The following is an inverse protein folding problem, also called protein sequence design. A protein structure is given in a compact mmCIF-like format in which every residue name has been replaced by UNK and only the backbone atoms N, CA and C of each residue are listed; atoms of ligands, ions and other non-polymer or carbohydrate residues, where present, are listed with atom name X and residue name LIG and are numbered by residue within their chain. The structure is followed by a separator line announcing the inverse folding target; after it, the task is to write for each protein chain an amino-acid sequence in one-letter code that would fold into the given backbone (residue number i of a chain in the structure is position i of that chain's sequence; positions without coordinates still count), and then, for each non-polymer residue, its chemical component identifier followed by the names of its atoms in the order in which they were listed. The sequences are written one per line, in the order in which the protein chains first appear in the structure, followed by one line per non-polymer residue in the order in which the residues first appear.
data_IF_963542499100
#
_entry.id   IF_963542499100
#
_cell.length_a   1.000
_cell.length_b   1.000
_cell.length_c   1.000
_cell.angle_alpha   90.00
_cell.angle_beta   90.00
_cell.angle_gamma   90.00
#
_symmetry.space_group_name_H-M   'P 1'
#
loop_
_entity.id
_entity.type
_entity.pdbx_description
1 polymer ?
#
# COMPACT_ATOMS: atom_id res chain seq x y z
N UNK A 1 -9.88 38.78 1.70
CA UNK A 1 -7.78 38.15 1.53
C UNK A 1 -7.20 39.11 1.84
N UNK A 2 -6.77 38.02 2.38
CA UNK A 2 -5.30 38.72 3.10
C UNK A 2 -4.04 38.67 2.96
N UNK A 3 -2.85 39.67 3.16
CA UNK A 3 -1.73 39.31 2.76
C UNK A 3 -0.64 40.28 4.10
N UNK A 4 0.06 39.69 4.32
CA UNK A 4 0.71 40.33 5.66
C UNK A 4 2.46 39.84 5.15
N UNK A 5 3.56 40.82 5.41
CA UNK A 5 5.00 40.50 5.37
C UNK A 5 5.41 41.32 6.20
N UNK A 6 6.27 40.01 7.44
CA UNK A 6 6.77 40.65 8.29
C UNK A 6 8.63 40.59 8.05
N UNK A 7 9.25 41.73 8.41
CA UNK A 7 10.63 41.23 7.84
C UNK A 7 11.49 42.12 9.33
N UNK A 8 12.62 41.19 9.91
CA UNK A 8 13.14 41.22 11.03
C UNK A 8 14.28 41.44 11.22
N UNK A 9 15.20 41.63 11.30
CA UNK A 9 16.62 41.71 11.38
C UNK A 9 17.34 41.72 13.05
N UNK A 10 17.82 40.29 13.34
CA UNK A 10 17.79 39.89 14.42
C UNK A 10 19.38 39.69 14.63
N UNK A 11 20.31 40.42 15.87
CA UNK A 11 21.03 40.62 16.45
C UNK A 11 21.53 39.73 17.10
N UNK A 12 22.61 38.79 17.89
CA UNK A 12 22.92 37.49 18.79
C UNK A 12 23.82 38.80 19.62
N UNK A 13 23.20 38.30 21.02
CA UNK A 13 24.26 38.84 22.25
C UNK A 13 26.01 39.01 21.88
N UNK A 14 26.31 38.00 20.88
CA UNK A 14 27.72 37.68 20.34
C UNK A 14 28.15 38.17 19.23
N UNK A 15 26.58 39.31 18.61
CA UNK A 15 26.96 39.92 16.99
C UNK A 15 26.52 39.24 16.27
N UNK A 16 26.27 37.95 16.65
CA UNK A 16 26.16 37.05 14.93
C UNK A 16 24.53 37.59 14.32
N UNK A 17 24.18 38.06 13.26
CA UNK A 17 23.30 38.80 12.34
C UNK A 17 22.42 37.74 11.89
N UNK A 18 21.03 38.52 11.63
CA UNK A 18 20.22 37.18 10.74
C UNK A 18 19.20 37.97 10.49
N UNK A 19 18.31 37.94 9.12
CA UNK A 19 17.23 38.08 8.38
C UNK A 19 15.99 37.19 8.13
N UNK A 20 15.27 37.49 8.80
CA UNK A 20 14.36 36.84 8.73
C UNK A 20 12.73 37.49 7.96
N UNK A 21 12.45 36.96 6.73
CA UNK A 21 11.01 37.80 5.61
C UNK A 21 10.40 36.68 5.92
N UNK A 22 9.03 36.71 6.27
CA UNK A 22 7.85 35.95 6.62
C UNK A 22 6.71 36.15 5.75
N UNK A 23 6.41 35.95 4.63
CA UNK A 23 4.89 36.35 4.14
C UNK A 23 3.83 35.01 4.81
N UNK A 24 2.99 35.77 5.22
CA UNK A 24 1.66 35.41 5.19
C UNK A 24 0.24 35.84 4.11
N UNK A 25 -0.12 34.94 3.64
CA UNK A 25 -0.85 35.22 2.68
C UNK A 25 -2.17 33.93 3.30
N UNK A 26 -3.97 34.72 2.86
CA UNK A 26 -5.27 34.00 3.27
C UNK A 26 -5.93 34.72 2.30
N UNK A 27 -6.29 33.76 0.93
CA UNK A 27 -7.31 33.96 0.44
C UNK A 27 -8.51 32.96 0.42
N UNK A 28 -9.90 33.16 0.37
CA UNK A 28 -11.23 32.80 0.35
C UNK A 28 -11.93 33.11 -0.67
N UNK A 29 -12.78 32.18 -0.90
CA UNK A 29 -14.04 32.60 -2.17
C UNK A 29 -15.22 31.76 -1.15
N UNK A 30 -16.36 31.75 -1.88
CA UNK A 30 -17.15 30.54 -1.19
C UNK A 30 -16.77 28.94 -1.05
N UNK A 31 -16.00 28.55 -2.39
CA UNK A 31 -15.94 27.12 -2.62
C UNK A 31 -14.42 26.92 -2.55
N UNK A 32 -13.27 27.69 -2.40
CA UNK A 32 -12.16 27.54 -2.21
C UNK A 32 -11.11 28.45 -0.47
N UNK A 33 -10.25 28.13 -0.26
CA UNK A 33 -9.69 28.49 0.67
C UNK A 33 -8.78 28.33 1.03
N UNK A 34 -7.53 29.50 0.77
CA UNK A 34 -6.06 28.84 1.03
C UNK A 34 -5.24 29.82 1.96
N UNK A 35 -4.50 29.36 2.68
CA UNK A 35 -3.38 29.60 3.48
C UNK A 35 -2.38 29.76 2.80
N UNK A 36 -1.30 30.53 3.38
CA UNK A 36 0.15 30.19 2.60
C UNK A 36 1.01 31.04 3.52
N UNK A 37 2.21 30.16 3.95
CA UNK A 37 2.72 31.11 5.11
C UNK A 37 4.71 30.33 4.15
N UNK A 38 5.19 31.28 4.26
CA UNK A 38 6.89 31.38 3.79
C UNK A 38 8.05 32.14 4.53
N UNK A 39 8.82 31.36 4.81
CA UNK A 39 9.96 32.42 5.89
C UNK A 39 11.10 32.24 5.15
N UNK A 40 11.89 33.11 4.41
CA UNK A 40 13.23 32.97 4.36
C UNK A 40 14.10 33.72 4.87
N UNK A 41 15.03 32.77 5.56
CA UNK A 41 16.03 33.20 6.46
C UNK A 41 17.23 33.01 6.19
N UNK A 42 18.18 34.19 6.31
CA UNK A 42 19.59 34.42 5.67
C UNK A 42 20.34 35.04 6.91
N UNK A 43 21.87 33.94 6.92
CA UNK A 43 22.39 34.14 8.11
C UNK A 43 23.85 33.87 7.77
N UNK A 44 25.26 34.52 8.36
CA UNK A 44 26.00 34.28 7.72
C UNK A 44 26.53 33.02 8.24
N UNK A 45 26.01 32.40 9.51
CA UNK A 45 26.14 30.76 10.34
C UNK A 45 25.42 30.06 9.33
N UNK A 46 24.61 30.07 7.85
CA UNK A 46 24.20 28.98 7.25
C UNK A 46 25.24 29.03 6.34
N UNK A 47 25.17 28.30 5.56
CA UNK A 47 26.11 28.01 4.02
C UNK A 47 25.54 28.71 3.21
N UNK A 48 23.93 28.44 2.88
CA UNK A 48 22.84 28.80 2.48
C UNK A 48 21.66 29.24 2.60
N UNK A 49 21.04 30.53 2.21
CA UNK A 49 19.74 31.07 2.51
C UNK A 49 18.93 29.48 2.61
N UNK A 50 17.65 29.56 3.52
CA UNK A 50 16.66 28.55 4.00
C UNK A 50 15.42 29.54 3.61
N UNK A 51 14.84 28.47 2.67
CA UNK A 51 13.32 28.83 2.27
C UNK A 51 12.43 28.02 3.17
N UNK A 52 11.69 27.98 3.70
CA UNK A 52 10.26 27.13 4.13
C UNK A 52 8.77 27.50 4.19
N UNK A 53 8.23 26.49 3.06
CA UNK A 53 6.69 26.79 2.50
C UNK A 53 5.58 26.18 3.44
N UNK A 54 4.60 26.77 3.70
CA UNK A 54 3.65 26.06 4.38
C UNK A 54 2.37 26.40 3.42
N UNK A 55 1.83 25.58 3.11
CA UNK A 55 0.41 25.39 2.41
C UNK A 55 -0.85 24.80 2.78
N UNK A 56 -2.04 25.22 3.24
CA UNK A 56 -2.68 24.41 3.66
C UNK A 56 -3.89 24.91 2.50
N UNK A 57 -4.76 24.44 1.67
CA UNK A 57 -5.52 24.76 0.82
C UNK A 57 -6.90 23.54 0.99
N UNK A 58 -7.95 24.13 0.76
CA UNK A 58 -9.12 23.52 1.14
C UNK A 58 -9.84 24.34 -0.68
N UNK A 59 -10.47 22.64 -1.18
CA UNK A 59 -11.36 22.90 -2.76
C UNK A 59 -12.24 21.75 -2.55
N UNK A 60 -13.54 22.64 -2.22
CA UNK A 60 -14.93 21.92 -2.60
C UNK A 60 -14.20 20.69 -1.44
N UNK A 61 -14.26 21.11 -0.10
CA UNK A 61 -14.02 20.05 0.90
C UNK A 61 -12.86 19.05 0.64
N UNK A 62 -12.05 18.93 -0.04
CA UNK A 62 -10.81 18.68 0.13
C UNK A 62 -9.82 19.31 0.37
N UNK A 63 -9.20 18.69 1.54
CA UNK A 63 -8.62 19.20 2.60
C UNK A 63 -6.92 19.17 1.69
N UNK A 64 -5.81 20.08 1.65
CA UNK A 64 -4.38 19.45 1.53
C UNK A 64 -3.57 20.48 2.43
N UNK A 65 -2.37 19.72 2.99
CA UNK A 65 -1.72 20.72 3.84
C UNK A 65 -0.27 20.20 3.04
N UNK A 66 0.66 20.81 2.58
CA UNK A 66 2.29 20.95 2.16
C UNK A 66 3.33 21.97 2.58
N UNK A 67 4.26 20.85 3.08
CA UNK A 67 5.53 22.12 3.99
C UNK A 67 6.31 21.71 3.38
N UNK A 68 7.65 22.63 3.07
CA UNK A 68 8.63 22.22 2.41
C UNK A 68 9.84 23.03 2.75
N UNK A 69 10.64 22.06 3.19
CA UNK A 69 12.02 23.14 3.82
C UNK A 69 13.49 22.69 2.09
N UNK A 70 13.51 24.31 1.66
CA UNK A 70 14.38 24.04 0.54
C UNK A 70 15.68 24.59 1.43
N UNK A 71 16.44 24.33 1.31
CA UNK A 71 17.87 25.03 2.26
C UNK A 71 19.29 25.05 0.52
N UNK A 72 18.55 24.47 -0.42
CA UNK A 72 19.53 24.74 -1.41
C UNK A 72 19.19 24.37 -3.01
N UNK A 73 19.76 24.12 -3.88
CA UNK A 73 19.33 23.29 -4.80
C UNK A 73 19.87 22.04 -5.14
N UNK A 74 18.90 20.51 -4.96
CA UNK A 74 17.66 20.71 -5.21
C UNK A 74 17.23 20.71 -3.60
N UNK A 75 16.21 20.92 -3.72
CA UNK A 75 15.51 20.62 -2.50
C UNK A 75 15.59 19.64 -1.78
N UNK A 76 16.11 19.82 -0.59
CA UNK A 76 16.53 18.98 0.06
C UNK A 76 16.59 18.43 1.63
N UNK A 77 15.82 19.69 2.26
CA UNK A 77 15.73 19.62 3.49
C UNK A 77 14.46 18.84 4.65
N UNK A 78 13.42 19.16 4.48
CA UNK A 78 12.36 18.24 4.72
C UNK A 78 10.94 18.67 3.65
N UNK A 79 10.07 17.50 3.90
CA UNK A 79 8.72 17.58 3.21
C UNK A 79 8.10 17.01 3.74
N UNK A 80 6.45 17.47 3.66
CA UNK A 80 5.58 16.68 4.33
C UNK A 80 4.25 17.44 3.61
N UNK A 81 3.36 16.29 3.08
CA UNK A 81 1.85 16.49 2.03
C UNK A 81 1.28 15.62 3.24
N UNK A 82 -0.17 16.36 3.44
CA UNK A 82 -1.25 15.44 3.83
C UNK A 82 -2.33 16.18 2.60
N UNK A 83 -3.31 14.83 2.10
CA UNK A 83 -4.36 15.25 1.79
C UNK A 83 -5.60 14.30 2.36
N UNK A 84 -6.88 15.26 2.59
CA UNK A 84 -8.30 14.18 2.84
C UNK A 84 -8.69 14.67 1.98
N UNK A 85 -10.02 13.37 2.19
CA UNK A 85 -11.16 13.40 1.39
C UNK A 85 -12.20 14.39 2.08
N UNK A 86 -13.09 14.75 1.71
CA UNK A 86 -14.25 15.68 1.97
C UNK A 86 -15.22 15.09 3.69
N UNK A 87 -14.81 13.28 3.39
CA UNK A 87 -15.41 12.71 4.42
C UNK A 87 -14.47 12.86 5.57
N UNK A 88 -13.04 13.64 5.78
CA UNK A 88 -12.85 13.38 6.40
C UNK A 88 -11.40 11.84 6.84
N UNK A 89 -11.35 11.58 5.70
CA UNK A 89 -10.28 9.90 5.48
C UNK A 89 -8.91 10.85 4.99
N UNK A 90 -8.02 10.22 5.34
CA UNK A 90 -6.56 10.22 4.50
C UNK A 90 -6.73 10.05 3.45
N UNK A 91 -6.17 10.51 2.56
CA UNK A 91 -6.38 10.03 1.21
C UNK A 91 -4.81 9.32 0.52
N UNK A 92 -4.00 10.53 1.25
CA UNK A 92 -2.64 10.65 0.62
C UNK A 92 -1.57 11.66 2.28
N UNK A 93 -0.70 10.42 2.10
CA UNK A 93 -0.02 11.30 2.95
C UNK A 93 2.05 10.88 2.70
N UNK A 94 2.88 12.09 2.88
CA UNK A 94 4.25 11.61 2.70
C UNK A 94 4.93 12.61 3.52
N UNK A 95 5.67 11.80 3.75
CA UNK A 95 6.69 12.56 5.14
C UNK A 95 8.33 12.14 4.36
N UNK A 96 9.28 13.24 3.91
CA UNK A 96 10.31 12.96 3.41
C UNK A 96 11.20 13.83 4.66
N UNK A 97 12.28 13.31 4.83
CA UNK A 97 12.97 14.16 5.52
C UNK A 97 14.72 13.43 5.90
N UNK A 98 15.46 14.99 4.95
CA UNK A 98 16.90 14.68 5.32
C UNK A 98 17.71 14.85 6.36
N UNK A 99 17.77 14.06 7.02
CA UNK A 99 18.40 14.38 8.52
C UNK A 99 19.86 15.04 8.25
N UNK A 100 20.36 15.01 7.47
CA UNK A 100 21.75 15.83 7.36
C UNK A 100 21.40 17.29 7.28
N UNK A 101 20.63 17.74 6.57
CA UNK A 101 20.15 19.26 6.23
C UNK A 101 19.46 19.79 7.37
N UNK A 102 18.66 18.65 8.03
CA UNK A 102 17.39 19.16 8.83
C UNK A 102 19.05 19.46 10.53
N UNK A 103 19.47 18.41 10.21
CA UNK A 103 20.84 19.38 11.63
C UNK A 103 21.51 20.08 11.14
N UNK A 104 21.93 20.51 9.82
CA UNK A 104 22.60 21.59 9.84
C UNK A 104 21.84 22.55 10.31
N UNK A 105 20.35 23.02 10.05
CA UNK A 105 19.35 23.98 10.52
C UNK A 105 19.31 23.97 11.57
N UNK A 106 19.10 22.85 12.52
CA UNK A 106 19.04 23.03 13.95
C UNK A 106 20.41 23.48 14.46
N UNK A 107 21.58 23.05 14.16
CA UNK A 107 22.82 23.76 14.12
C UNK A 107 23.19 25.44 13.81
N UNK A 108 22.36 25.53 13.09
CA UNK A 108 22.41 27.43 12.57
C UNK A 108 21.31 27.58 13.62
N UNK A 109 20.28 27.45 13.78
CA UNK A 109 19.22 27.87 14.80
C UNK A 109 19.97 28.19 16.45
N UNK A 110 20.65 26.71 16.35
CA UNK A 110 21.37 26.73 18.21
C UNK A 110 22.64 28.21 18.51
N UNK A 111 22.68 28.50 16.44
CA UNK A 111 24.47 29.31 17.05
C UNK A 111 23.84 30.67 17.31
N UNK A 112 22.53 30.83 16.68
CA UNK A 112 21.68 32.14 17.37
C UNK A 112 21.68 32.31 18.83
N UNK A 113 20.72 31.48 19.26
CA UNK A 113 20.49 31.13 20.69
C UNK A 113 21.33 30.87 21.94
N UNK A 114 22.66 31.05 21.26
CA UNK A 114 23.83 30.63 22.51
C UNK A 114 23.54 29.26 23.16
N UNK A 115 22.88 28.29 22.61
CA UNK A 115 23.48 27.11 23.32
C UNK A 115 24.20 26.44 23.05
N UNK A 116 25.01 26.19 24.39
CA UNK A 116 26.08 24.84 24.30
C UNK A 116 26.37 23.81 23.11
N UNK A 117 26.99 24.21 22.12
CA UNK A 117 27.14 23.48 20.86
C UNK A 117 27.65 21.65 21.23
N UNK A 118 26.42 21.32 20.44
CA UNK A 118 26.34 19.62 20.57
C UNK A 118 27.30 19.29 19.21
N UNK A 119 28.71 19.21 19.96
CA UNK A 119 29.16 18.44 18.64
C UNK A 119 29.42 17.04 18.48
N UNK A 120 28.33 17.05 17.61
CA UNK A 120 27.66 15.64 17.01
C UNK A 120 28.67 15.28 15.59
N UNK A 121 29.66 14.56 15.37
CA UNK A 121 29.86 14.20 13.95
C UNK A 121 28.56 13.91 13.04
N UNK A 122 28.24 14.29 11.80
CA UNK A 122 27.23 13.64 11.19
C UNK A 122 27.64 12.80 10.33
N UNK A 123 27.87 11.79 10.14
CA UNK A 123 28.35 10.19 9.82
C UNK A 123 27.73 10.39 8.12
N UNK A 124 28.87 10.64 7.14
CA UNK A 124 28.60 10.23 5.74
C UNK A 124 27.14 8.91 4.76
N UNK A 125 26.61 9.20 5.58
CA UNK A 125 25.36 8.13 5.27
C UNK A 125 24.21 8.57 4.68
N UNK A 126 23.81 8.17 2.96
CA UNK A 126 22.43 8.65 3.07
C UNK A 126 21.28 8.63 3.94
N UNK A 127 21.21 10.29 4.65
CA UNK A 127 20.28 10.30 5.39
C UNK A 127 18.85 10.72 5.11
N UNK A 128 18.46 10.23 4.60
CA UNK A 128 17.12 10.43 3.61
C UNK A 128 16.22 9.33 4.26
N UNK A 129 15.31 9.40 4.87
CA UNK A 129 14.28 8.83 5.28
C UNK A 129 12.62 9.47 4.06
N UNK A 130 12.20 8.22 4.06
CA UNK A 130 10.81 8.75 3.24
C UNK A 130 9.75 7.60 3.77
N UNK A 131 8.60 8.56 4.22
CA UNK A 131 6.95 7.48 4.34
C UNK A 131 6.30 7.82 3.56
N UNK A 132 5.10 7.11 2.30
CA UNK A 132 4.35 7.24 1.59
C UNK A 132 3.10 6.51 1.47
N UNK A 133 2.38 7.15 2.22
CA UNK A 133 0.67 6.41 2.16
C UNK A 133 0.32 6.58 1.30
N UNK A 134 -0.64 6.06 0.19
CA UNK A 134 -1.55 6.77 -0.48
C UNK A 134 -2.88 5.43 -0.52
N UNK A 135 -3.89 6.53 -0.81
CA UNK A 135 -5.33 5.41 -1.31
C UNK A 135 -5.83 5.87 -2.08
N UNK A 136 -5.51 5.04 -3.17
CA UNK A 136 -5.82 4.88 -4.77
C UNK A 136 -6.97 4.82 -5.05
N UNK A 137 -7.81 4.22 -4.46
CA UNK A 137 -9.20 3.91 -4.39
C UNK A 137 -9.73 4.07 -3.07
N UNK A 138 -11.40 3.85 -2.83
CA UNK A 138 -11.61 3.24 -1.29
C UNK A 138 -11.46 1.86 -0.89
N UNK A 139 -10.88 1.14 -2.22
CA UNK A 139 -10.55 -0.70 -1.37
C UNK A 139 -9.15 -0.39 -1.64
N UNK A 140 -8.07 -0.13 -1.99
CA UNK A 140 -6.99 0.18 -2.25
C UNK A 140 -5.53 1.07 -1.77
N UNK A 141 -4.80 0.17 -1.12
CA UNK A 141 -4.06 1.49 -0.28
C UNK A 141 -2.48 0.79 -0.52
N UNK A 142 -1.64 1.84 -0.37
CA UNK A 142 -0.23 1.77 -0.50
C UNK A 142 0.84 2.28 0.18
N UNK A 143 1.84 1.39 0.64
CA UNK A 143 2.26 2.40 1.47
C UNK A 143 3.82 1.97 1.02
N UNK A 144 5.07 3.23 1.58
CA UNK A 144 6.39 2.95 0.94
C UNK A 144 7.09 3.18 1.96
N UNK A 145 8.36 2.88 2.54
CA UNK A 145 8.91 3.41 3.50
C UNK A 145 10.00 3.24 3.04
N UNK A 146 11.27 4.18 3.03
CA UNK A 146 12.73 4.26 2.80
C UNK A 146 13.06 4.94 3.80
N UNK A 147 14.89 4.03 4.25
CA UNK A 147 15.57 4.17 5.01
C UNK A 147 16.39 4.10 4.39
N UNK A 148 18.02 4.80 5.12
CA UNK A 148 19.20 4.65 4.83
C UNK A 148 19.82 3.20 4.52
N UNK A 149 19.10 1.61 5.39
CA UNK A 149 19.44 0.73 5.36
C UNK A 149 18.76 -0.14 4.24
N UNK A 150 17.13 0.30 3.83
CA UNK A 150 16.25 -0.88 3.75
C UNK A 150 15.30 0.07 3.00
N UNK A 151 14.68 -0.18 2.04
CA UNK A 151 13.12 -0.13 1.32
C UNK A 151 12.16 -0.63 1.65
N UNK A 152 10.95 -0.68 2.40
CA UNK A 152 9.87 -1.57 2.58
C UNK A 152 8.63 -1.07 1.68
N UNK A 153 7.75 -1.66 1.26
CA UNK A 153 6.63 -1.48 0.11
C UNK A 153 5.91 -2.75 0.74
N UNK A 154 4.57 -1.59 0.65
CA UNK A 154 3.29 -2.96 0.90
C UNK A 154 1.80 -2.36 0.38
N UNK A 155 1.24 -3.01 -0.05
CA UNK A 155 0.13 -2.70 -0.97
C UNK A 155 -1.02 -3.82 -0.70
N UNK A 156 -2.35 -3.27 -0.59
CA UNK A 156 -3.50 -3.72 -0.05
C UNK A 156 -4.58 -3.70 -1.09
N UNK A 157 -5.13 -4.40 -1.46
CA UNK A 157 -6.63 -4.66 -2.38
C UNK A 157 -7.71 -5.29 -1.75
N UNK A 158 -9.26 -4.85 -1.93
CA UNK A 158 -9.54 -5.45 -1.70
C UNK A 158 -11.21 -5.24 -2.68
N UNK A 159 -11.92 -6.05 -2.79
CA UNK A 159 -13.40 -5.90 -3.37
C UNK A 159 -14.30 -6.82 -3.28
N UNK A 160 -15.26 -7.05 -3.69
CA UNK A 160 -16.20 -8.09 -3.87
C UNK A 160 -15.58 -9.70 -4.15
N UNK A 161 -15.02 -9.30 -5.05
CA UNK A 161 -14.45 -10.53 -5.79
C UNK A 161 -12.83 -10.84 -5.99
N UNK A 162 -11.82 -10.11 -5.07
CA UNK A 162 -10.67 -9.97 -5.39
C UNK A 162 -10.09 -9.27 -3.51
N UNK A 163 -8.74 -10.10 -2.97
CA UNK A 163 -8.12 -9.62 -1.96
C UNK A 163 -6.67 -10.31 -1.99
N UNK A 164 -6.31 -9.24 -2.30
CA UNK A 164 -4.75 -9.22 -2.45
C UNK A 164 -3.81 -7.99 -0.97
N UNK A 165 -3.19 -8.85 -0.75
CA UNK A 165 -1.80 -8.47 0.31
C UNK A 165 -0.42 -8.22 -0.28
N UNK A 166 0.11 -7.66 -0.24
CA UNK A 166 1.33 -7.51 -1.04
C UNK A 166 2.68 -6.80 0.23
N UNK A 167 3.79 -7.63 0.49
CA UNK A 167 4.69 -6.34 1.45
C UNK A 167 5.84 -7.28 1.01
N UNK A 168 6.87 -6.55 0.74
CA UNK A 168 8.37 -6.16 0.14
C UNK A 168 9.33 -5.72 1.52
N UNK A 169 9.68 -6.34 2.16
CA UNK A 169 10.61 -5.80 3.29
C UNK A 169 11.98 -5.64 3.06
N UNK A 170 12.44 -5.70 1.51
CA UNK A 170 13.73 -5.13 1.02
C UNK A 170 13.58 -4.88 -0.36
N UNK A 171 12.34 -4.13 -0.58
CA UNK A 171 12.26 -3.20 -2.42
C UNK A 171 13.46 -3.21 -3.53
N UNK A 172 13.64 -4.04 -4.26
CA UNK A 172 14.95 -3.73 -4.99
C UNK A 172 16.29 -4.11 -4.53
N UNK A 173 16.35 -4.71 -3.56
CA UNK A 173 17.52 -5.12 -2.76
C UNK A 173 17.54 -7.05 -2.86
N UNK A 174 16.15 -7.21 -2.21
CA UNK A 174 15.62 -8.97 -2.19
C UNK A 174 14.62 -8.96 -2.86
N UNK A 175 14.45 -9.94 -3.49
CA UNK A 175 13.27 -10.99 -4.07
C UNK A 175 12.18 -11.15 -2.98
N UNK A 176 12.87 -11.35 -1.87
CA UNK A 176 11.74 -11.25 -0.23
C UNK A 176 10.66 -10.72 -0.50
N UNK A 177 9.46 -11.44 -0.70
CA UNK A 177 8.04 -11.13 -0.93
C UNK A 177 7.07 -11.98 -0.10
N UNK A 178 6.28 -11.17 0.80
CA UNK A 178 4.77 -12.11 1.30
C UNK A 178 3.87 -11.19 0.56
N UNK A 179 3.12 -12.36 -0.10
CA UNK A 179 1.88 -12.20 -0.71
C UNK A 179 0.95 -13.11 -0.51
N UNK A 180 -0.07 -12.20 0.05
CA UNK A 180 -1.83 -13.52 -0.21
C UNK A 180 -2.31 -12.61 -0.99
N UNK A 181 -3.24 -13.99 -1.95
CA UNK A 181 -3.93 -13.35 -2.95
C UNK A 181 -5.14 -14.76 -3.13
N UNK A 182 -6.29 -14.03 -3.30
CA UNK A 182 -7.92 -14.55 -3.53
C UNK A 182 -8.35 -14.12 -4.36
N UNK A 183 -9.19 -14.29 -5.24
CA UNK A 183 -10.12 -13.63 -6.41
C UNK A 183 -10.81 -14.84 -7.08
N UNK A 184 -12.23 -14.64 -6.79
CA UNK A 184 -13.42 -14.43 -7.11
C UNK A 184 -13.89 -14.43 -8.51
N UNK A 185 -14.05 -14.83 -9.86
CA UNK A 185 -14.41 -14.17 -10.94
C UNK A 185 -15.42 -15.30 -11.55
N UNK A 186 -16.41 -14.45 -11.77
CA UNK A 186 -17.87 -15.57 -13.08
C UNK A 186 -17.60 -14.84 -13.99
N UNK A 187 -17.91 -15.85 -14.93
CA UNK A 187 -17.65 -15.55 -16.68
C UNK A 187 -19.09 -16.09 -17.08
N UNK A 188 -19.21 -14.67 -18.46
CA UNK A 188 -20.47 -15.33 -18.94
C UNK A 188 -21.29 -16.51 -18.97
N UNK A 189 -20.48 -17.58 -19.03
CA UNK A 189 -21.18 -18.41 -19.38
C UNK A 189 -21.49 -19.48 -17.84
N UNK A 190 -21.52 -18.93 -17.20
CA UNK A 190 -21.82 -18.86 -15.53
C UNK A 190 -20.94 -20.08 -14.89
N UNK A 191 -19.56 -20.01 -15.68
CA UNK A 191 -18.37 -20.59 -14.40
C UNK A 191 -18.11 -19.53 -13.51
N UNK A 192 -17.64 -20.27 -12.48
CA UNK A 192 -17.06 -19.54 -11.30
C UNK A 192 -15.76 -20.17 -11.17
N UNK A 193 -14.61 -19.15 -10.88
CA UNK A 193 -13.62 -19.45 -11.07
C UNK A 193 -13.21 -18.85 -9.43
N UNK A 194 -12.00 -19.61 -8.47
CA UNK A 194 -11.35 -19.07 -7.42
C UNK A 194 -10.08 -19.22 -7.30
N UNK A 195 -9.44 -18.32 -7.55
CA UNK A 195 -7.99 -18.42 -7.39
C UNK A 195 -7.46 -18.09 -5.99
N UNK A 196 -6.39 -18.92 -5.16
CA UNK A 196 -6.09 -18.51 -4.28
C UNK A 196 -4.35 -18.83 -4.72
N UNK A 197 -3.44 -17.98 -3.39
CA UNK A 197 -1.78 -17.94 -3.98
C UNK A 197 -1.23 -17.19 -2.81
N UNK A 198 -0.51 -17.87 -2.10
CA UNK A 198 0.33 -17.41 -0.99
C UNK A 198 1.77 -17.61 -1.63
N UNK A 199 3.23 -16.43 -1.03
CA UNK A 199 4.22 -16.51 -1.37
C UNK A 199 4.65 -16.05 0.08
N UNK A 200 5.68 -16.57 0.57
CA UNK A 200 6.57 -16.51 1.29
C UNK A 200 7.65 -16.77 1.42
N UNK A 201 8.98 -15.66 1.65
CA UNK A 201 10.30 -16.28 1.71
C UNK A 201 10.79 -17.68 2.41
N UNK A 202 10.77 -18.12 3.02
CA UNK A 202 10.83 -19.45 3.42
C UNK A 202 10.20 -20.98 2.79
N UNK A 203 9.01 -20.46 1.84
CA UNK A 203 8.98 -21.23 0.65
C UNK A 203 9.48 -21.38 -0.50
N UNK A 204 10.00 -22.60 -0.43
CA UNK A 204 10.65 -23.39 -1.98
C UNK A 204 9.90 -22.44 -3.21
N UNK A 205 8.95 -22.21 -3.20
CA UNK A 205 8.07 -21.82 -4.41
C UNK A 205 6.49 -21.60 -3.06
N UNK A 206 6.07 -20.77 -5.01
CA UNK A 206 4.37 -20.15 -4.45
C UNK A 206 3.39 -21.08 -4.41
N UNK A 207 2.78 -21.36 -3.12
CA UNK A 207 1.69 -22.13 -3.05
C UNK A 207 0.67 -22.03 -3.66
N UNK A 208 -0.46 -22.40 -4.66
CA UNK A 208 -1.59 -22.06 -5.63
C UNK A 208 -3.08 -22.68 -5.09
N UNK A 209 -4.05 -22.31 -5.68
CA UNK A 209 -5.11 -23.03 -5.26
C UNK A 209 -6.00 -22.67 -6.24
N UNK A 210 -6.47 -23.59 -7.40
CA UNK A 210 -7.38 -23.36 -8.06
C UNK A 210 -8.92 -23.64 -8.42
N UNK A 211 -10.03 -23.29 -8.32
CA UNK A 211 -10.91 -24.22 -8.13
C UNK A 211 -11.97 -23.80 -9.35
N UNK A 212 -12.65 -24.29 -10.06
CA UNK A 212 -13.48 -24.24 -11.24
C UNK A 212 -14.65 -24.54 -10.79
N UNK A 213 -15.57 -23.83 -11.14
CA UNK A 213 -16.97 -24.61 -11.29
C UNK A 213 -18.30 -23.94 -11.96
N UNK A 214 -19.31 -25.00 -12.74
CA UNK A 214 -19.81 -24.23 -13.67
C UNK A 214 -21.15 -24.78 -13.75
N UNK A 215 -22.35 -24.60 -13.75
CA UNK A 215 -23.63 -25.09 -14.15
C UNK A 215 -24.24 -24.46 -14.90
N UNK A 216 -24.69 -25.43 -15.93
CA UNK A 216 -26.01 -24.92 -16.92
C UNK A 216 -26.93 -25.81 -17.04
N UNK A 217 -27.44 -25.75 -15.43
CA UNK A 217 -28.87 -26.43 -15.63
C UNK A 217 -28.88 -28.22 -16.06
N UNK A 218 -28.65 -29.10 -16.91
CA UNK A 218 -28.16 -30.19 -17.29
C UNK A 218 -27.02 -30.87 -16.56
N UNK A 219 -25.69 -30.34 -16.61
CA UNK A 219 -24.68 -30.54 -15.88
C UNK A 219 -23.85 -29.84 -14.96
N UNK A 220 -23.52 -30.06 -14.02
CA UNK A 220 -22.39 -29.27 -13.17
C UNK A 220 -21.43 -29.81 -13.28
N UNK A 221 -20.01 -29.05 -13.74
CA UNK A 221 -18.91 -29.44 -13.39
C UNK A 221 -17.72 -28.84 -12.75
N UNK A 222 -17.05 -29.75 -12.49
CA UNK A 222 -15.85 -28.76 -11.51
C UNK A 222 -14.45 -29.48 -11.53
N UNK A 223 -13.54 -28.22 -11.49
CA UNK A 223 -12.24 -28.87 -11.20
C UNK A 223 -11.28 -28.11 -10.18
N UNK A 224 -11.09 -28.50 -9.33
CA UNK A 224 -9.79 -28.40 -8.31
C UNK A 224 -7.72 -28.34 -8.61
N UNK A 225 -6.88 -27.22 -8.66
CA UNK A 225 -5.98 -28.06 -8.05
C UNK A 225 -5.41 -27.43 -7.53
N UNK A 226 -4.45 -28.27 -6.45
CA UNK A 226 -4.48 -27.98 -5.12
C UNK A 226 -2.69 -27.87 -5.15
N UNK A 227 -2.01 -27.00 -5.71
CA UNK A 227 -0.17 -26.90 -5.82
C UNK A 227 -0.07 -26.24 -4.57
N UNK A 228 0.29 -27.02 -3.32
CA UNK A 228 0.63 -26.70 -1.90
C UNK A 228 1.70 -27.45 -1.33
N UNK A 229 2.07 -28.65 -2.42
CA UNK A 229 3.43 -29.16 -1.86
C UNK A 229 4.69 -28.77 -2.34
N UNK A 230 5.68 -29.28 -1.54
CA UNK A 230 7.15 -29.06 -2.25
C UNK A 230 7.35 -29.05 -3.45
N UNK A 231 7.22 -30.05 -4.40
CA UNK A 231 7.46 -30.92 -5.72
C UNK A 231 6.24 -30.32 -6.16
N UNK A 232 6.42 -29.86 -7.76
CA UNK A 232 4.88 -29.79 -8.16
C UNK A 232 4.16 -30.73 -9.24
N UNK A 233 5.17 -31.56 -8.94
CA UNK A 233 4.86 -33.08 -9.28
C UNK A 233 3.68 -33.73 -8.50
N UNK A 234 3.65 -33.19 -7.17
CA UNK A 234 3.14 -33.70 -5.84
C UNK A 234 1.61 -33.24 -5.97
N UNK A 235 1.16 -31.92 -6.35
CA UNK A 235 0.30 -31.33 -7.08
C UNK A 235 -1.24 -32.32 -6.91
N UNK A 236 -1.84 -31.63 -6.28
CA UNK A 236 -3.40 -32.70 -6.12
C UNK A 236 -4.33 -32.06 -7.26
N UNK A 237 -4.53 -32.77 -8.14
CA UNK A 237 -5.99 -32.42 -9.26
C UNK A 237 -7.24 -32.67 -8.90
N UNK A 238 -8.74 -32.56 -9.11
CA UNK A 238 -9.50 -32.96 -9.03
C UNK A 238 -10.84 -32.56 -9.78
N UNK A 239 -11.66 -33.65 -10.20
CA UNK A 239 -12.62 -32.98 -11.50
C UNK A 239 -14.30 -33.83 -10.71
N UNK A 240 -15.00 -33.01 -10.71
CA UNK A 240 -16.08 -33.21 -10.55
C UNK A 240 -17.08 -33.07 -11.55
N UNK A 241 -17.85 -34.30 -12.06
CA UNK A 241 -18.97 -34.21 -13.27
C UNK A 241 -20.40 -34.71 -12.39
N UNK A 242 -21.07 -34.17 -13.25
CA UNK A 242 -22.43 -34.55 -12.62
C UNK A 242 -23.53 -34.28 -13.91
N UNK A 243 -24.74 -35.19 -14.16
CA UNK A 243 -25.47 -35.11 -15.16
C UNK A 243 -26.64 -35.33 -14.48
N UNK A 244 -27.86 -34.35 -14.55
CA UNK A 244 -28.98 -34.52 -14.28
C UNK A 244 -29.68 -35.63 -15.55
N UNK A 245 -29.98 -36.92 -15.20
CA UNK A 245 -30.45 -37.93 -16.46
C UNK A 245 -31.86 -37.95 -16.43
N UNK A 246 -32.56 -37.20 -15.16
CA UNK A 246 -33.72 -37.21 -15.80
C UNK A 246 -34.98 -36.70 -14.76
N UNK A 247 -35.69 -35.66 -14.59
CA UNK A 247 -36.45 -34.99 -13.55
C UNK A 247 -35.71 -34.78 -12.50
N UNK A 248 -35.74 -36.09 -11.81
CA UNK A 248 -35.46 -36.32 -10.27
C UNK A 248 -34.18 -37.34 -10.24
N UNK A 249 -33.56 -37.56 -11.43
CA UNK A 249 -32.14 -38.43 -11.21
C UNK A 249 -30.72 -37.81 -11.56
N UNK A 250 -30.09 -37.28 -10.60
CA UNK A 250 -28.38 -36.63 -10.47
C UNK A 250 -27.61 -38.05 -10.47
N UNK A 251 -26.71 -38.23 -11.60
CA UNK A 251 -25.78 -38.99 -11.05
C UNK A 251 -24.47 -37.93 -10.80
N UNK A 252 -23.26 -38.31 -10.36
CA UNK A 252 -21.87 -37.29 -9.71
C UNK A 252 -21.45 -38.31 -9.53
N UNK A 253 -19.81 -37.75 -10.67
CA UNK A 253 -18.83 -38.44 -10.48
C UNK A 253 -17.86 -37.57 -9.86
N UNK A 254 -17.06 -37.97 -9.28
CA UNK A 254 -15.62 -37.32 -8.35
C UNK A 254 -14.42 -38.09 -8.63
N UNK A 255 -13.15 -37.27 -8.89
CA UNK A 255 -12.12 -38.03 -8.53
C UNK A 255 -10.87 -36.93 -8.53
N UNK A 256 -10.16 -37.59 -7.68
CA UNK A 256 -8.60 -36.84 -7.21
C UNK A 256 -7.54 -37.24 -7.82
N UNK A 257 -6.85 -37.23 -8.08
CA UNK A 257 -5.50 -37.80 -9.05
C UNK A 257 -4.16 -36.60 -8.19
N UNK A 258 -3.06 -37.16 -7.78
CA UNK A 258 -2.12 -36.89 -7.79
C UNK A 258 -0.43 -37.57 -7.03
N UNK A 259 0.41 -37.29 -7.37
CA UNK A 259 1.47 -38.38 -6.77
C UNK A 259 1.56 -38.29 -4.84
N UNK A 260 0.83 -36.75 -4.81
CA UNK A 260 0.93 -37.12 -2.89
C UNK A 260 0.02 -38.35 -2.07
N UNK A 261 -0.98 -38.50 -3.28
CA UNK A 261 -1.78 -39.26 -3.01
C UNK A 261 -1.48 -40.72 -3.26
N UNK A 262 -1.77 -41.30 -2.34
CA UNK A 262 -1.01 -42.67 -2.31
C UNK A 262 -2.11 -44.37 -3.48
N UNK A 263 -3.40 -43.29 -3.72
CA UNK A 263 -4.27 -44.17 -4.20
C UNK A 263 -5.16 -42.79 -4.77
N UNK A 264 -5.57 -42.95 -6.22
CA UNK A 264 -6.65 -41.89 -6.96
C UNK A 264 -7.86 -42.27 -6.72
N UNK A 265 -8.61 -41.74 -5.75
CA UNK A 265 -9.88 -42.06 -5.17
C UNK A 265 -11.31 -41.48 -6.60
N UNK A 266 -12.09 -42.67 -6.42
CA UNK A 266 -13.00 -42.17 -7.85
C UNK A 266 -14.20 -42.24 -7.09
N UNK A 267 -15.40 -41.44 -6.74
CA UNK A 267 -16.86 -41.45 -6.25
C UNK A 267 -17.46 -41.27 -7.58
N UNK A 268 -18.26 -42.54 -7.75
CA UNK A 268 -19.74 -42.18 -8.57
C UNK A 268 -21.00 -42.57 -7.48
N UNK A 269 -21.29 -41.37 -7.56
CA UNK A 269 -22.84 -41.42 -6.60
C UNK A 269 -24.40 -41.33 -7.40
N UNK A 270 -25.24 -42.08 -7.43
CA UNK A 270 -26.48 -41.40 -8.80
C UNK A 270 -27.09 -41.41 -7.52
N UNK A 271 -28.08 -40.61 -7.46
CA UNK A 271 -29.17 -40.35 -6.27
C UNK A 271 -30.44 -39.87 -7.17
N UNK A 272 -31.93 -40.92 -7.04
CA UNK A 272 -33.23 -40.97 -7.63
C UNK A 272 -33.95 -40.12 -6.71
N UNK A 273 -35.09 -39.45 -7.03
CA UNK A 273 -35.80 -38.72 -5.87
C UNK A 273 -37.23 -39.23 -6.32
N UNK A 274 -38.00 -39.67 -5.55
CA UNK A 274 -39.54 -39.62 -5.58
C UNK A 274 -40.43 -39.17 -4.31
N UNK A 275 -41.94 -38.42 -4.64
CA UNK A 275 -42.45 -37.86 -3.44
C UNK A 275 -42.56 -38.68 -2.01
N UNK A 276 -42.29 -39.72 -2.09
CA UNK A 276 -41.84 -40.80 -0.69
C UNK A 276 -40.70 -41.28 -0.56
N UNK A 277 -39.83 -41.67 -1.59
CA UNK A 277 -38.58 -42.22 -1.63
C UNK A 277 -37.39 -41.40 -2.27
N UNK A 278 -36.14 -41.60 -1.51
CA UNK A 278 -34.89 -41.66 -2.10
C UNK A 278 -34.15 -43.09 -2.57
N UNK A 279 -33.41 -42.88 -3.78
CA UNK A 279 -32.34 -44.31 -3.74
C UNK A 279 -31.48 -43.61 -3.84
N UNK A 280 -30.88 -44.29 -3.42
CA UNK A 280 -28.84 -43.55 -3.00
C UNK A 280 -28.13 -44.94 -3.71
N UNK A 281 -26.90 -44.93 -4.59
CA UNK A 281 -25.88 -45.86 -5.12
C UNK A 281 -25.07 -44.92 -5.07
N UNK A 282 -23.98 -45.77 -4.72
CA UNK A 282 -22.39 -44.96 -3.89
C UNK A 282 -21.40 -46.38 -4.61
N UNK A 283 -20.28 -45.75 -5.05
CA UNK A 283 -19.34 -46.79 -5.46
C UNK A 283 -17.99 -46.36 -5.71
#
# INVERSE_FOLDING_TARGET
NMKLITKADITSPQGHQMKVIIETMHRGTANQREAYVQAHITSPSLQQPMKTKFLLANQQGQYSAKWEIEMGSPVDGAMYELKLSPEGGVQSFRVELNLKEVSELLKAIERLFSMRTLSGRAQESQTIYLFHYHKTTPTSYSILMKSPSRTMGGEVKYSDSEYSMKFHPHKGVSASKYELYARHSRDWNQQSRFNGHISHPSLDRDLQIDVQYGNNGQKITGSVELDIFPNPEDKITGKLESLIFAQNTVIVEAQLSGKALKVNPKVHFAAAYSPHTIGLDVK
#
